data_IF_561141892144
#
_entry.id   IF_561141892144
#
_cell.length_a   1.000
_cell.length_b   1.000
_cell.length_c   1.000
_cell.angle_alpha   90.00
_cell.angle_beta   90.00
_cell.angle_gamma   90.00
#
_symmetry.space_group_name_H-M   'P 1'
#
loop_
_entity.id
_entity.type
_entity.pdbx_description
1 polymer ?
#
# COMPACT_ATOMS: atom_id res chain seq x y z
N UNK A 1 0.87 6.66 -21.03
CA UNK A 1 1.54 6.06 -20.29
C UNK A 1 -0.03 5.22 -19.57
N UNK A 2 0.59 3.67 -19.76
CA UNK A 2 -0.31 2.79 -19.04
C UNK A 2 -0.65 2.61 -17.96
N UNK A 3 -1.56 3.50 -17.01
CA UNK A 3 -1.46 3.20 -15.62
C UNK A 3 -1.89 1.53 -15.72
N UNK A 4 -0.75 0.86 -14.98
CA UNK A 4 -0.79 -0.48 -14.98
C UNK A 4 -1.96 -0.43 -13.53
N UNK A 5 -3.05 -0.66 -13.67
CA UNK A 5 -3.89 -1.54 -12.22
C UNK A 5 -3.57 -2.25 -11.51
N UNK A 6 -2.73 -2.49 -10.61
CA UNK A 6 -2.58 -3.22 -9.58
C UNK A 6 -3.74 -3.19 -8.76
N UNK A 7 -4.13 -4.51 -7.87
CA UNK A 7 -4.84 -4.71 -6.89
C UNK A 7 -5.20 -4.52 -6.13
N UNK A 8 -6.66 -4.16 -5.76
CA UNK A 8 -6.91 -3.29 -4.10
C UNK A 8 -7.26 -4.48 -3.09
N UNK A 9 -7.47 -3.72 -2.04
CA UNK A 9 -7.75 -4.63 -0.63
C UNK A 9 -9.23 -5.39 -0.76
N UNK A 10 -9.58 -5.84 -0.05
CA UNK A 10 -10.87 -6.35 0.64
C UNK A 10 -11.84 -5.22 0.55
N UNK A 11 -11.67 -4.49 1.11
CA UNK A 11 -12.83 -3.02 1.65
C UNK A 11 -12.17 -1.96 0.81
N UNK A 12 -10.80 -1.99 1.03
CA UNK A 12 -10.46 -0.19 0.44
C UNK A 12 -9.79 -0.87 -0.77
N UNK A 13 -10.28 0.31 -1.45
CA UNK A 13 -9.52 0.69 -3.17
C UNK A 13 -8.13 1.42 -2.69
N UNK A 14 -7.31 1.35 -3.75
CA UNK A 14 -5.68 1.64 -3.76
C UNK A 14 -5.54 2.60 -4.24
N UNK A 15 -5.42 3.86 -3.25
CA UNK A 15 -5.87 5.31 -3.67
C UNK A 15 -4.55 5.40 -5.04
N UNK A 16 -4.94 6.35 -5.38
CA UNK A 16 -3.97 7.05 -6.94
C UNK A 16 -2.43 7.58 -6.58
N UNK A 17 -2.10 8.06 -5.49
CA UNK A 17 -0.93 7.97 -5.29
C UNK A 17 0.07 7.51 -4.40
N UNK A 18 -0.51 5.83 -3.51
CA UNK A 18 -0.11 5.15 -3.61
C UNK A 18 0.06 3.86 -5.11
N UNK A 19 -0.81 3.75 -5.66
CA UNK A 19 -1.05 3.27 -7.13
C UNK A 19 0.72 3.88 -8.12
N UNK A 20 0.69 5.00 -8.37
CA UNK A 20 1.55 5.74 -8.90
C UNK A 20 2.93 5.35 -8.53
N UNK A 21 3.32 5.34 -6.91
CA UNK A 21 4.19 4.45 -5.87
C UNK A 21 4.98 3.55 -6.54
N UNK A 22 3.64 2.64 -6.36
CA UNK A 22 3.85 1.27 -6.60
C UNK A 22 4.03 0.95 -7.87
N UNK A 23 3.66 1.22 -8.84
CA UNK A 23 3.66 0.80 -10.76
C UNK A 23 4.88 1.07 -10.91
N UNK A 24 5.30 2.53 -10.24
CA UNK A 24 6.86 2.90 -10.93
C UNK A 24 8.27 1.82 -10.30
N UNK A 25 7.57 0.75 -9.65
CA UNK A 25 8.63 -0.19 -9.57
C UNK A 25 8.02 -1.45 -9.87
N UNK A 26 8.65 -2.29 -10.52
CA UNK A 26 8.18 -3.45 -11.30
C UNK A 26 8.36 -4.69 -9.63
N UNK A 27 9.59 -4.41 -9.09
CA UNK A 27 9.54 -5.40 -8.26
C UNK A 27 8.37 -4.69 -6.74
N UNK A 28 7.65 -3.88 -6.69
CA UNK A 28 7.26 -3.52 -5.61
C UNK A 28 5.55 -3.98 -5.81
N UNK A 29 5.30 -3.64 -7.59
CA UNK A 29 4.10 -4.20 -8.13
C UNK A 29 4.04 -5.65 -7.79
N UNK A 30 4.99 -6.86 -8.08
CA UNK A 30 5.26 -7.94 -7.95
C UNK A 30 4.88 -8.56 -6.24
N UNK A 31 5.97 -7.53 -5.20
CA UNK A 31 5.71 -7.85 -3.53
C UNK A 31 4.04 -7.62 -3.28
N UNK A 32 3.33 -6.40 -3.65
CA UNK A 32 1.87 -6.26 -3.85
C UNK A 32 1.37 -7.16 -4.21
N UNK A 33 1.18 -7.59 -5.41
CA UNK A 33 0.11 -9.12 -6.12
C UNK A 33 0.82 -10.19 -5.07
N UNK A 34 1.80 -10.76 -4.48
CA UNK A 34 2.48 -11.42 -3.78
C UNK A 34 1.45 -11.65 -2.64
N UNK A 35 1.24 -10.17 -1.39
CA UNK A 35 0.71 -10.24 -0.69
C UNK A 35 -0.82 -10.43 -0.40
N UNK A 36 -1.33 -10.77 0.54
CA UNK A 36 -2.88 -11.31 0.41
C UNK A 36 -3.68 -10.33 0.08
N UNK A 37 -4.86 -10.09 -0.13
CA UNK A 37 -5.92 -9.22 -0.22
C UNK A 37 -5.91 -8.34 0.75
N UNK A 38 -6.36 -9.36 2.53
CA UNK A 38 -6.13 -8.51 4.05
C UNK A 38 -5.04 -7.67 3.96
N UNK A 39 -3.68 -8.14 3.86
CA UNK A 39 -2.35 -7.03 3.84
C UNK A 39 -2.61 -6.09 3.20
N UNK A 40 -2.96 -6.41 1.60
CA UNK A 40 -3.37 -4.78 1.06
C UNK A 40 -4.44 -4.12 1.68
N UNK A 41 -5.42 -4.34 2.47
CA UNK A 41 -6.39 -3.89 2.77
C UNK A 41 -5.80 -3.06 3.80
N UNK A 42 -5.05 -3.49 4.75
CA UNK A 42 -4.00 -3.02 5.95
C UNK A 42 -3.25 -1.98 5.59
N UNK A 43 -2.55 -2.06 4.53
CA UNK A 43 -1.55 -1.47 4.16
C UNK A 43 -2.59 0.00 3.20
N UNK A 44 -3.37 -0.06 2.48
CA UNK A 44 -4.37 1.02 2.37
C UNK A 44 -4.84 2.08 3.04
N UNK A 45 -5.38 0.97 4.08
CA UNK A 45 -6.32 1.41 5.07
C UNK A 45 -5.28 2.41 6.69
N UNK A 46 -3.95 2.22 6.61
CA UNK A 46 -2.70 2.34 7.17
C UNK A 46 -2.02 4.01 6.54
N UNK A 47 -2.31 3.61 5.21
CA UNK A 47 -2.10 4.88 4.34
C UNK A 47 -3.19 6.32 4.33
N UNK A 48 -4.00 5.55 4.08
CA UNK A 48 -5.02 6.44 4.23
C UNK A 48 -5.31 7.43 5.74
N UNK A 49 -5.34 6.50 7.11
CA UNK A 49 -5.17 7.25 8.09
C UNK A 49 -4.34 8.47 8.69
N UNK A 50 -3.43 8.46 7.76
CA UNK A 50 -2.01 9.78 7.74
C UNK A 50 -3.31 11.00 6.91
N UNK A 51 -3.94 11.90 7.61
CA UNK A 51 -4.73 13.52 7.65
C UNK A 51 -3.46 14.19 7.13
N UNK A 52 -2.19 14.23 7.57
CA UNK A 52 -1.39 15.20 7.00
C UNK A 52 -0.68 14.82 5.42
N UNK A 53 -0.98 15.73 5.14
CA UNK A 53 -0.22 15.34 3.50
C UNK A 53 1.34 15.06 3.90
N UNK A 54 2.16 15.27 4.35
CA UNK A 54 3.39 14.86 4.71
C UNK A 54 3.77 13.35 5.19
N UNK A 55 3.00 13.10 5.99
CA UNK A 55 2.36 12.24 6.63
C UNK A 55 2.39 11.02 5.80
N UNK A 56 1.54 11.40 5.06
CA UNK A 56 0.84 10.50 4.28
C UNK A 56 1.83 9.99 3.17
N UNK A 57 2.18 11.40 2.26
CA UNK A 57 3.56 11.09 1.41
C UNK A 57 4.73 9.97 2.33
N UNK A 58 4.90 10.32 3.28
CA UNK A 58 5.76 9.54 4.18
C UNK A 58 5.60 7.96 4.43
N UNK A 59 4.23 7.72 4.39
CA UNK A 59 3.86 6.52 4.44
C UNK A 59 3.62 5.25 3.12
N UNK A 60 3.24 6.35 2.22
CA UNK A 60 3.64 5.77 0.66
C UNK A 60 4.77 5.21 0.41
N UNK A 61 6.18 5.90 0.77
CA UNK A 61 7.18 5.85 0.29
C UNK A 61 7.85 4.32 1.56
N UNK A 62 7.27 4.60 2.43
CA UNK A 62 7.19 3.47 3.31
C UNK A 62 7.21 2.09 3.18
N UNK A 63 5.73 2.51 2.90
CA UNK A 63 5.01 1.23 1.88
C UNK A 63 5.71 0.52 0.56
N UNK A 64 6.12 1.18 -0.41
CA UNK A 64 6.74 0.72 -0.87
C UNK A 64 8.47 0.55 -0.57
N UNK A 65 9.13 0.73 0.43
CA UNK A 65 10.53 0.27 0.81
C UNK A 65 10.14 -1.00 1.85
N UNK A 66 9.57 -1.19 2.43
CA UNK A 66 8.82 -1.83 3.13
C UNK A 66 8.51 -3.37 2.33
N UNK A 67 7.45 -2.93 1.61
CA UNK A 67 7.33 -4.18 0.39
C UNK A 67 8.78 -4.87 -0.19
N UNK A 68 9.72 -4.11 -0.30
CA UNK A 68 10.58 -3.87 -1.15
C UNK A 68 11.92 -5.06 -0.10
N UNK A 69 11.73 -5.03 1.04
CA UNK A 69 12.24 -5.42 2.13
C UNK A 69 11.71 -6.69 2.45
N UNK A 70 10.67 -6.98 2.10
CA UNK A 70 9.94 -8.40 2.46
C UNK A 70 9.04 -8.48 3.13
N UNK A 71 8.50 -7.25 4.09
CA UNK A 71 7.07 -7.00 4.55
C UNK A 71 5.78 -7.18 4.02
N UNK A 72 5.18 -7.96 4.65
CA UNK A 72 4.18 -8.13 4.02
C UNK A 72 3.14 -7.03 4.61
N UNK A 73 2.85 -6.75 5.78
CA UNK A 73 2.43 -5.69 6.60
C UNK A 73 2.90 -4.75 7.04
N UNK A 74 2.37 -3.63 7.11
CA UNK A 74 2.27 -1.99 7.83
C UNK A 74 3.04 -2.58 9.34
N UNK A 75 4.12 -1.85 9.69
CA UNK A 75 4.75 -2.38 11.22
C UNK A 75 4.50 -1.44 12.19
N UNK A 76 3.49 -1.86 13.20
CA UNK A 76 3.43 -0.88 14.63
C UNK A 76 2.08 -0.31 13.83
N UNK A 77 0.72 -0.91 13.39
CA UNK A 77 -0.70 -1.05 13.02
C UNK A 77 -1.19 -1.72 13.58
N UNK A 78 -2.35 -1.51 14.55
CA UNK A 78 -2.56 -2.10 15.36
C UNK A 78 -4.01 -3.08 14.16
N UNK A 79 -4.30 -2.98 12.86
CA UNK A 79 -5.14 -3.73 11.41
C UNK A 79 -5.92 -2.73 11.38
N UNK A 80 -6.46 -3.05 10.01
CA UNK A 80 -7.36 -2.32 9.33
C UNK A 80 -8.85 -2.54 10.64
N UNK A 81 -9.54 -1.56 10.54
CA UNK A 81 -11.01 -1.90 11.89
C UNK A 81 -12.15 -2.37 10.67
N UNK A 82 -11.91 -2.35 9.43
CA UNK A 82 -12.83 -2.54 8.75
C UNK A 82 -12.31 -4.05 8.29
N UNK A 83 -12.59 -4.91 8.49
CA UNK A 83 -12.13 -6.69 8.51
C UNK A 83 -13.38 -6.99 8.16
#
# INVERSE_FOLDING_TARGET
>A
MTSKKISSGVVHTIPADLQKILTSVPKAVAAWEDITPLARNEWICWVESAKKPETRAHRIERTRTDLLSGKRRPCCWPGCKHR
#
